data_IF_981063912316
#
_entry.id   IF_981063912316
#
_cell.length_a   1.000
_cell.length_b   1.000
_cell.length_c   1.000
_cell.angle_alpha   90.00
_cell.angle_beta   90.00
_cell.angle_gamma   90.00
#
_symmetry.space_group_name_H-M   'P 1'
#
loop_
_entity.id
_entity.type
_entity.pdbx_description
1 polymer ?
#
# COMPACT_ATOMS: atom_id res chain seq x y z
N UNK A 1 -4.94 11.99 -6.28
CA UNK A 1 -3.20 11.26 -7.03
C UNK A 1 -2.70 11.82 -5.92
N UNK A 2 -1.29 11.30 -5.98
CA UNK A 2 0.04 11.56 -4.90
C UNK A 2 0.42 12.62 -5.86
N UNK A 3 1.16 13.22 -4.61
CA UNK A 3 2.20 14.72 -5.42
C UNK A 3 3.36 14.71 -4.47
N UNK A 4 4.16 14.45 -5.47
CA UNK A 4 5.79 14.16 -4.64
C UNK A 4 6.28 15.66 -3.99
N UNK A 5 6.49 15.56 -2.93
CA UNK A 5 7.33 16.41 -1.68
C UNK A 5 8.75 16.35 -2.23
N UNK A 6 9.55 15.30 -2.38
CA UNK A 6 10.95 15.28 -2.39
C UNK A 6 11.21 14.31 -2.88
N UNK A 7 12.50 13.90 -3.28
CA UNK A 7 13.45 12.77 -3.34
C UNK A 7 14.62 12.08 -2.62
N UNK A 8 14.52 11.04 -1.91
CA UNK A 8 15.58 10.85 -1.81
C UNK A 8 16.73 9.65 -2.19
N UNK A 9 17.82 10.03 -2.00
CA UNK A 9 18.93 8.82 -2.83
C UNK A 9 20.23 8.27 -1.64
N UNK A 10 20.17 7.42 -1.93
CA UNK A 10 20.91 6.74 -1.28
C UNK A 10 22.91 5.94 -2.23
N UNK A 11 23.71 6.33 -1.89
CA UNK A 11 24.73 5.79 -2.81
C UNK A 11 25.51 4.89 -2.08
N UNK A 12 25.80 4.96 -0.86
CA UNK A 12 26.77 3.88 0.20
C UNK A 12 25.79 4.42 1.40
N UNK A 13 25.60 3.03 2.16
CA UNK A 13 25.45 2.31 3.56
C UNK A 13 26.11 3.64 4.18
N UNK A 14 25.12 4.17 4.95
CA UNK A 14 25.10 5.29 6.00
C UNK A 14 24.79 6.62 5.24
N UNK A 15 24.99 6.77 3.71
CA UNK A 15 24.99 7.97 3.30
C UNK A 15 23.68 8.36 2.46
N UNK A 16 22.76 9.15 3.15
CA UNK A 16 21.93 9.37 2.34
C UNK A 16 21.28 10.97 2.28
N UNK A 17 21.12 11.83 0.56
CA UNK A 17 20.38 12.87 0.48
C UNK A 17 18.61 12.92 0.71
N UNK A 18 17.88 13.87 1.05
CA UNK A 18 16.83 14.46 0.85
C UNK A 18 16.76 15.85 -0.04
N UNK A 19 16.46 15.30 -1.28
CA UNK A 19 15.87 16.74 -1.95
C UNK A 19 14.03 17.28 -1.98
N UNK A 20 14.20 17.97 -1.32
CA UNK A 20 12.52 18.51 -0.79
C UNK A 20 12.16 19.62 -2.55
N UNK A 21 11.13 18.78 -3.00
CA UNK A 21 10.38 20.08 -3.76
C UNK A 21 8.54 19.93 -3.88
N UNK A 22 8.55 20.39 -2.18
CA UNK A 22 7.35 20.43 -1.73
C UNK A 22 6.85 20.15 -0.36
N UNK A 23 5.86 20.42 0.11
CA UNK A 23 5.48 20.20 1.82
C UNK A 23 6.20 21.34 2.82
N UNK A 24 5.77 21.46 3.97
CA UNK A 24 6.08 21.84 5.04
C UNK A 24 7.82 22.31 5.38
N UNK A 25 7.70 23.19 5.01
CA UNK A 25 9.35 24.32 5.28
C UNK A 25 9.83 24.56 3.90
N UNK A 26 11.30 24.82 3.72
CA UNK A 26 12.23 25.32 2.86
C UNK A 26 12.54 24.34 1.33
N UNK A 27 11.70 24.31 -0.24
CA UNK A 27 11.87 23.95 -1.01
C UNK A 27 12.25 24.04 -1.85
N UNK A 28 12.72 23.40 -3.35
CA UNK A 28 13.12 23.89 -4.42
C UNK A 28 11.90 23.42 -5.40
N UNK A 29 12.30 24.46 -6.20
CA UNK A 29 11.39 24.16 -7.73
C UNK A 29 11.37 23.04 -8.07
N UNK A 30 10.36 22.47 -8.00
CA UNK A 30 10.10 20.96 -8.52
C UNK A 30 10.61 20.64 -9.87
N UNK A 31 10.35 21.96 -11.43
CA UNK A 31 10.48 21.28 -12.49
C UNK A 31 12.28 21.37 -12.51
N UNK A 32 12.99 22.20 -11.72
CA UNK A 32 14.10 22.29 -11.94
C UNK A 32 15.10 21.44 -11.19
N UNK A 33 14.42 21.08 -10.20
CA UNK A 33 14.94 19.69 -9.49
C UNK A 33 14.98 18.22 -10.69
N UNK A 34 13.74 18.55 -11.09
CA UNK A 34 13.66 17.11 -11.64
C UNK A 34 14.05 17.36 -13.08
N UNK A 35 14.22 18.51 -13.84
CA UNK A 35 15.19 18.57 -14.85
C UNK A 35 16.65 18.12 -14.89
N UNK A 36 17.50 18.64 -13.33
CA UNK A 36 18.52 18.06 -13.37
C UNK A 36 18.60 16.31 -13.14
N UNK A 37 17.42 16.25 -12.31
CA UNK A 37 17.57 14.52 -12.39
C UNK A 37 17.30 13.90 -13.16
N UNK A 38 15.94 14.23 -13.86
CA UNK A 38 15.83 13.29 -15.27
C UNK A 38 16.65 12.42 -15.80
N UNK A 39 18.50 13.10 -16.43
CA UNK A 39 19.15 12.54 -16.96
C UNK A 39 19.75 11.23 -16.07
N UNK A 40 19.41 10.91 -14.73
CA UNK A 40 19.81 10.41 -13.88
C UNK A 40 18.73 9.11 -13.65
N UNK A 41 17.74 9.73 -13.49
CA UNK A 41 16.40 8.98 -13.43
C UNK A 41 15.87 7.78 -14.90
N UNK A 42 16.07 8.26 -15.87
CA UNK A 42 16.21 7.74 -16.72
C UNK A 42 16.74 6.99 -17.60
N UNK A 43 18.03 6.85 -17.01
CA UNK A 43 19.50 6.04 -17.82
C UNK A 43 19.47 4.97 -16.99
N UNK A 44 18.87 3.87 -18.36
CA UNK A 44 19.21 2.60 -17.71
C UNK A 44 20.40 1.79 -16.93
N UNK A 45 21.23 2.07 -17.65
CA UNK A 45 22.61 2.47 -17.28
C UNK A 45 22.92 2.62 -15.83
N UNK A 46 22.04 3.47 -14.96
CA UNK A 46 22.09 3.79 -13.85
C UNK A 46 21.40 2.77 -12.93
N UNK A 47 21.70 1.63 -12.48
CA UNK A 47 21.06 0.62 -11.62
C UNK A 47 20.36 1.26 -10.46
N UNK A 48 19.13 1.29 -10.17
CA UNK A 48 18.35 1.80 -8.73
C UNK A 48 18.10 0.13 -8.23
N UNK A 49 17.93 0.78 -7.02
CA UNK A 49 17.26 -0.44 -5.68
C UNK A 49 16.34 0.36 -5.28
N UNK A 50 15.26 0.21 -5.08
CA UNK A 50 14.18 0.90 -3.99
C UNK A 50 13.07 -0.31 -3.44
N UNK A 51 12.28 0.54 -2.66
CA UNK A 51 11.36 -0.65 -2.01
C UNK A 51 9.72 -0.20 -2.45
N UNK A 52 9.24 -1.04 -2.93
CA UNK A 52 7.59 -1.08 -3.58
C UNK A 52 8.40 0.16 -4.79
N UNK A 53 9.21 -0.11 -5.69
CA UNK A 53 9.84 1.15 -6.17
C UNK A 53 8.32 1.19 -7.71
N UNK A 54 7.44 0.18 -8.02
CA UNK A 54 6.67 0.75 -8.78
C UNK A 54 5.60 2.11 -8.11
N UNK A 55 5.98 2.19 -6.93
CA UNK A 55 4.97 3.69 -6.76
C UNK A 55 5.80 4.68 -6.71
N UNK A 56 7.13 4.96 -7.06
CA UNK A 56 7.91 5.94 -7.51
C UNK A 56 8.04 5.89 -8.84
N UNK A 57 7.87 5.03 -9.62
CA UNK A 57 7.66 4.74 -11.02
C UNK A 57 6.59 5.69 -11.24
N UNK A 58 5.01 5.40 -10.55
CA UNK A 58 4.02 5.86 -11.05
C UNK A 58 4.08 7.38 -10.44
N UNK A 59 4.30 8.16 -9.45
CA UNK A 59 4.84 9.36 -8.65
C UNK A 59 5.38 10.04 -10.04
N UNK A 60 6.76 9.44 -10.29
CA UNK A 60 7.47 10.17 -11.31
C UNK A 60 7.09 10.60 -12.53
N UNK A 61 5.99 9.57 -12.78
CA UNK A 61 5.67 9.60 -14.34
C UNK A 61 4.73 10.49 -14.35
N UNK A 62 3.76 10.85 -13.26
CA UNK A 62 2.57 12.11 -13.12
C UNK A 62 3.91 13.53 -13.16
N UNK A 63 4.97 13.33 -13.29
CA UNK A 63 6.09 14.69 -13.94
C UNK A 63 6.88 14.54 -14.91
N UNK A 64 5.83 13.72 -15.82
CA UNK A 64 7.01 13.23 -17.03
C UNK A 64 8.21 13.08 -16.97
N UNK A 65 8.83 11.76 -15.96
CA UNK A 65 9.37 11.21 -15.69
C UNK A 65 9.71 9.96 -15.65
N UNK A 66 10.10 8.88 -16.89
CA UNK A 66 10.01 7.39 -16.95
C UNK A 66 11.30 6.71 -16.11
N UNK A 67 10.72 6.45 -14.75
CA UNK A 67 12.08 5.91 -14.32
C UNK A 67 12.66 4.47 -14.85
N UNK A 68 13.85 4.61 -15.09
CA UNK A 68 14.23 3.40 -16.10
C UNK A 68 15.66 2.96 -15.10
N UNK A 69 16.61 1.76 -15.58
CA UNK A 69 17.34 0.67 -14.88
C UNK A 69 17.11 0.69 -13.15
N UNK A 70 15.26 0.21 -13.38
CA UNK A 70 15.23 -0.59 -12.27
C UNK A 70 15.97 -1.97 -12.07
N UNK A 71 16.92 -2.32 -10.83
CA UNK A 71 17.20 -3.23 -11.04
C UNK A 71 16.88 -4.53 -9.84
N UNK A 72 16.35 -3.71 -8.92
CA UNK A 72 16.12 -4.41 -7.56
C UNK A 72 14.82 -3.07 -6.79
N UNK A 73 14.49 -4.29 -6.43
CA UNK A 73 13.09 -3.87 -5.66
C UNK A 73 13.02 -4.80 -4.33
N UNK A 74 13.55 -4.45 -3.05
CA UNK A 74 13.92 -4.74 -2.14
C UNK A 74 12.62 -5.68 -1.15
N UNK A 75 11.15 -5.25 -1.06
CA UNK A 75 10.05 -5.80 -1.27
C UNK A 75 9.73 -7.09 -2.05
N UNK A 76 10.06 -6.85 -3.33
CA UNK A 76 9.95 -8.53 -4.20
C UNK A 76 11.12 -9.32 -3.60
N UNK A 77 12.11 -8.99 -3.42
CA UNK A 77 12.91 -9.76 -3.25
C UNK A 77 13.11 -10.41 -1.89
N UNK A 78 12.42 -10.17 -0.89
CA UNK A 78 12.04 -10.55 0.01
C UNK A 78 10.85 -11.65 -0.10
N UNK A 79 9.80 -11.17 -1.09
CA UNK A 79 8.90 -11.86 -1.21
C UNK A 79 9.30 -13.22 -1.96
N UNK A 80 9.73 -13.29 -3.14
CA UNK A 80 10.50 -14.77 -3.46
C UNK A 80 11.48 -15.36 -2.84
N UNK A 81 12.38 -14.48 -1.62
CA UNK A 81 12.81 -15.49 -0.21
C UNK A 81 11.93 -16.33 0.29
N UNK A 82 10.41 -16.04 0.52
CA UNK A 82 10.03 -16.29 1.61
C UNK A 82 8.46 -15.40 1.14
N UNK A 83 7.61 -16.01 0.45
CA UNK A 83 6.19 -15.97 0.32
C UNK A 83 5.22 -15.95 0.94
N UNK A 84 5.45 -16.54 2.72
CA UNK A 84 4.70 -16.86 2.93
C UNK A 84 4.63 -16.45 4.45
N UNK A 85 5.14 -15.31 4.49
CA UNK A 85 5.94 -14.18 4.84
C UNK A 85 4.24 -13.01 5.20
N UNK A 86 4.24 -12.66 6.39
CA UNK A 86 2.08 -12.10 6.27
C UNK A 86 2.83 -10.30 6.05
N UNK A 87 3.63 -9.89 5.81
CA UNK A 87 4.20 -8.36 6.00
C UNK A 87 5.79 -8.07 4.93
N UNK A 88 5.85 -7.52 3.96
CA UNK A 88 6.92 -6.96 3.10
C UNK A 88 7.24 -5.42 3.32
N UNK A 89 6.66 -4.33 4.12
CA UNK A 89 7.07 -3.43 4.72
C UNK A 89 8.59 -2.88 5.07
N UNK A 90 9.20 -1.80 4.40
CA UNK A 90 10.34 -1.51 5.01
C UNK A 90 11.02 -1.99 6.50
N UNK A 91 9.78 -1.36 7.30
CA UNK A 91 10.09 -1.53 8.47
C UNK A 91 10.73 -2.85 9.36
N UNK A 92 9.62 -3.44 8.35
CA UNK A 92 10.24 -5.27 9.42
C UNK A 92 11.54 -5.51 8.48
N UNK A 93 11.22 -5.59 7.22
CA UNK A 93 12.19 -6.03 6.44
C UNK A 93 14.00 -5.88 6.91
N UNK A 94 13.86 -3.89 7.97
CA UNK A 94 15.40 -3.47 8.20
C UNK A 94 15.54 -4.15 9.57
N UNK A 95 14.25 -4.23 10.16
CA UNK A 95 14.13 -5.13 11.44
C UNK A 95 15.00 -6.70 11.60
N UNK A 96 14.52 -7.01 10.30
CA UNK A 96 15.13 -8.74 10.26
C UNK A 96 16.04 -8.64 9.82
N UNK A 97 16.87 -8.16 8.67
CA UNK A 97 17.97 -8.09 7.97
C UNK A 97 19.53 -7.41 8.48
N UNK A 98 18.50 -6.48 9.02
CA UNK A 98 19.81 -5.31 9.23
C UNK A 98 19.80 -4.88 10.75
N UNK A 99 19.04 -6.09 11.72
CA UNK A 99 18.82 -6.02 13.35
C UNK A 99 18.37 -4.28 13.72
N UNK A 100 18.05 -3.59 13.43
CA UNK A 100 18.08 -1.93 13.27
C UNK A 100 16.64 -1.66 13.15
N UNK A 101 15.69 -1.04 13.72
CA UNK A 101 14.21 -0.62 13.42
C UNK A 101 14.49 0.75 13.19
N UNK A 102 13.32 1.34 12.02
CA UNK A 102 13.68 2.65 12.01
C UNK A 102 12.21 3.17 12.13
N UNK A 103 12.10 4.85 12.02
CA UNK A 103 10.99 5.08 12.02
C UNK A 103 9.99 4.87 11.11
N UNK A 104 9.28 4.86 11.99
CA UNK A 104 7.67 4.44 11.18
C UNK A 104 7.04 5.38 10.30
N UNK A 105 6.23 5.13 9.29
CA UNK A 105 5.37 6.29 8.71
C UNK A 105 4.68 6.87 9.61
N UNK A 106 3.72 6.17 10.55
CA UNK A 106 2.75 6.66 11.51
C UNK A 106 3.31 7.32 13.15
N UNK A 107 4.65 7.22 12.90
CA UNK A 107 5.68 7.93 14.32
C UNK A 107 6.00 9.19 13.23
N UNK A 108 6.50 9.00 12.63
CA UNK A 108 6.42 10.29 11.27
C UNK A 108 5.12 11.33 11.13
N UNK A 109 4.19 10.88 10.88
CA UNK A 109 2.79 11.71 10.18
C UNK A 109 2.25 12.00 11.35
N UNK A 110 2.20 11.43 12.87
CA UNK A 110 1.65 11.19 14.30
C UNK A 110 0.21 11.78 14.23
N UNK A 111 0.02 12.95 14.45
CA UNK A 111 -1.71 13.52 14.65
C UNK A 111 -1.77 13.79 13.22
N UNK A 112 -1.28 14.25 12.07
CA UNK A 112 -1.11 15.43 11.17
C UNK A 112 -2.12 14.04 9.47
N UNK A 113 -2.37 14.53 8.61
CA UNK A 113 -3.28 13.94 7.85
C UNK A 113 -2.38 13.53 6.42
N UNK A 114 -1.00 14.36 6.11
CA UNK A 114 -0.32 14.28 4.83
C UNK A 114 0.80 13.84 5.69
N UNK A 115 2.00 14.01 4.58
CA UNK A 115 3.25 13.72 4.61
C UNK A 115 3.57 15.67 4.36
N UNK A 116 3.15 16.30 3.59
CA UNK A 116 3.09 17.66 3.33
C UNK A 116 3.35 18.75 4.58
N UNK A 117 2.36 18.07 5.74
CA UNK A 117 2.01 18.75 6.68
C UNK A 117 2.81 19.07 7.84
N UNK A 118 4.19 17.55 7.60
CA UNK A 118 5.14 17.29 8.64
C UNK A 118 6.11 18.27 8.50
N UNK A 119 7.02 19.00 9.64
CA UNK A 119 8.55 19.67 9.28
C UNK A 119 9.19 18.58 8.12
N UNK A 120 9.84 19.88 7.22
CA UNK A 120 11.35 19.26 6.18
C UNK A 120 12.10 18.34 7.27
N UNK A 121 12.71 18.70 8.25
CA UNK A 121 13.77 18.08 9.15
C UNK A 121 13.40 16.73 9.28
N UNK A 122 11.93 16.47 9.70
CA UNK A 122 11.56 15.00 10.41
C UNK A 122 11.47 14.48 8.64
N UNK A 123 10.84 14.75 8.17
CA UNK A 123 10.27 14.31 6.77
C UNK A 123 11.79 13.83 5.89
N UNK A 124 12.96 15.02 6.06
CA UNK A 124 14.43 14.53 5.46
C UNK A 124 14.77 13.32 6.35
N UNK A 125 14.71 13.41 7.30
CA UNK A 125 15.25 11.93 8.34
C UNK A 125 14.42 11.08 7.82
N UNK A 126 13.46 10.40 7.52
CA UNK A 126 12.66 9.60 7.32
C UNK A 126 12.65 9.40 5.99
N UNK A 127 13.14 9.76 4.95
CA UNK A 127 13.15 9.73 3.83
C UNK A 127 14.97 9.15 3.61
N UNK A 128 15.63 9.99 4.11
CA UNK A 128 17.26 9.43 4.16
C UNK A 128 17.29 8.17 4.33
N UNK A 129 16.50 7.51 5.89
CA UNK A 129 15.98 6.40 6.41
C UNK A 129 15.40 5.29 5.34
N UNK A 130 14.77 5.60 4.27
CA UNK A 130 14.02 4.84 3.89
C UNK A 130 15.20 4.41 2.83
N UNK A 131 15.72 5.37 1.82
CA UNK A 131 16.50 5.47 0.75
C UNK A 131 17.96 4.46 1.44
N UNK A 132 18.93 5.01 2.48
CA UNK A 132 19.31 4.22 2.90
C UNK A 132 19.38 2.35 3.30
N UNK A 133 18.54 2.27 4.07
CA UNK A 133 17.71 0.75 4.13
C UNK A 133 17.16 0.10 2.73
N UNK A 134 16.77 0.72 1.71
CA UNK A 134 16.28 0.19 0.71
C UNK A 134 17.72 -0.17 -0.28
N UNK A 135 18.86 0.26 0.09
CA UNK A 135 19.86 0.68 -0.25
C UNK A 135 20.85 -0.72 0.12
N UNK A 136 20.65 -1.18 2.20
CA UNK A 136 21.50 -2.07 2.87
C UNK A 136 20.61 -2.97 2.70
N UNK A 137 19.54 -2.95 2.12
CA UNK A 137 18.89 -4.40 1.97
C UNK A 137 18.64 -5.05 0.65
N UNK A 138 19.13 -3.94 -0.58
CA UNK A 138 19.52 -4.63 -1.24
C UNK A 138 21.18 -5.41 -1.15
N UNK A 139 22.07 -4.76 -0.80
CA UNK A 139 23.22 -5.32 -0.81
C UNK A 139 23.08 -6.59 0.27
N UNK A 140 21.78 -7.16 1.07
CA UNK A 140 21.46 -8.60 1.86
C UNK A 140 21.12 -9.23 1.49
N UNK A 141 19.86 -8.85 0.59
CA UNK A 141 18.88 -9.79 -0.25
C UNK A 141 19.09 -10.10 -1.08
N UNK A 142 20.26 -9.78 -2.43
CA UNK A 142 20.51 -9.95 -2.96
C UNK A 142 21.91 -11.56 -3.59
N UNK A 143 22.67 -11.47 -2.53
CA UNK A 143 23.16 -12.56 -2.23
C UNK A 143 22.61 -13.65 -1.84
N UNK A 144 21.54 -13.51 -0.89
CA UNK A 144 20.11 -14.74 -0.71
C UNK A 144 19.91 -15.09 -1.80
N UNK A 145 19.23 -14.38 -2.43
CA UNK A 145 18.50 -14.79 -3.98
C UNK A 145 19.75 -15.76 -4.70
N UNK A 146 20.74 -16.14 -4.70
CA UNK A 146 21.55 -16.07 -5.52
C UNK A 146 21.86 -17.26 -4.91
N UNK A 147 22.12 -17.39 -3.65
CA UNK A 147 22.28 -18.95 -2.59
C UNK A 147 21.45 -19.74 -2.43
N UNK A 148 20.69 -19.23 -2.72
CA UNK A 148 18.87 -19.92 -3.02
C UNK A 148 18.53 -20.17 -4.22
N UNK A 149 18.81 -20.23 -5.03
CA UNK A 149 18.45 -20.46 -6.72
C UNK A 149 17.43 -19.63 -7.33
N UNK A 150 17.14 -18.29 -6.67
CA UNK A 150 15.48 -17.41 -7.32
C UNK A 150 16.39 -16.61 -8.02
N UNK A 151 17.92 -16.18 -8.46
CA UNK A 151 17.70 -15.02 -8.44
C UNK A 151 17.36 -15.00 -10.76
N UNK A 152 17.08 -15.94 -11.02
CA UNK A 152 16.27 -15.80 -12.49
C UNK A 152 14.83 -15.59 -12.56
N UNK A 153 14.26 -16.39 -11.49
CA UNK A 153 12.92 -15.94 -11.21
C UNK A 153 12.69 -14.35 -10.65
N UNK A 154 13.77 -13.72 -9.85
CA UNK A 154 13.28 -12.64 -9.81
C UNK A 154 13.67 -11.53 -10.72
N UNK A 155 15.01 -11.73 -11.39
CA UNK A 155 15.18 -10.80 -12.81
C UNK A 155 14.77 -10.83 -13.68
N UNK A 156 14.06 -12.27 -14.49
CA UNK A 156 13.42 -12.64 -15.86
C UNK A 156 12.19 -12.51 -15.60
N UNK A 157 11.45 -12.99 -14.45
CA UNK A 157 10.19 -12.58 -14.41
C UNK A 157 9.61 -11.47 -12.96
N UNK A 158 9.76 -11.70 -11.82
CA UNK A 158 9.42 -10.44 -10.82
C UNK A 158 9.75 -9.17 -11.21
N UNK A 159 11.12 -8.87 -11.65
CA UNK A 159 11.69 -7.27 -11.78
C UNK A 159 10.89 -6.67 -12.88
N UNK A 160 10.82 -7.46 -14.08
CA UNK A 160 10.03 -7.03 -15.20
C UNK A 160 8.38 -7.04 -15.22
N UNK A 161 8.13 -7.28 -14.58
CA UNK A 161 6.43 -7.55 -14.03
C UNK A 161 6.47 -6.14 -13.38
N UNK A 162 6.84 -5.50 -12.44
CA UNK A 162 7.27 -4.15 -11.78
C UNK A 162 6.31 -3.30 -12.54
N UNK A 163 7.46 -3.01 -13.56
CA UNK A 163 7.08 -2.07 -14.81
C UNK A 163 5.52 -2.25 -15.45
N UNK A 164 5.12 -3.40 -15.62
CA UNK A 164 3.90 -3.98 -16.38
C UNK A 164 3.19 -2.99 -15.65
N UNK A 165 3.06 -3.80 -14.12
CA UNK A 165 2.23 -3.21 -12.97
C UNK A 165 1.67 -1.63 -12.74
N UNK A 166 3.25 -1.02 -12.94
CA UNK A 166 2.78 0.60 -12.86
C UNK A 166 2.08 0.91 -14.50
N UNK A 167 2.27 0.39 -15.09
CA UNK A 167 1.95 0.57 -16.74
C UNK A 167 -0.28 0.28 -16.26
N UNK A 168 0.13 -0.52 -15.64
CA UNK A 168 -1.91 -1.41 -15.71
C UNK A 168 -2.14 0.03 -14.61
N UNK A 169 -1.55 0.21 -13.59
CA UNK A 169 -2.56 0.92 -12.87
C UNK A 169 -2.30 2.28 -13.10
N UNK A 170 -1.77 2.95 -13.72
CA UNK A 170 -1.70 4.12 -14.36
C UNK A 170 -2.63 4.21 -15.69
N UNK A 171 -2.67 3.03 -15.91
CA UNK A 171 -4.11 3.34 -17.61
C UNK A 171 -5.23 3.20 -16.88
N UNK A 172 -5.35 2.29 -15.55
CA UNK A 172 -6.75 2.17 -15.03
C UNK A 172 -7.83 1.21 -15.47
N UNK A 173 -9.30 1.90 -15.13
CA UNK A 173 -9.91 0.99 -15.95
C UNK A 173 -11.39 1.89 -16.00
N UNK A 174 -11.60 1.86 -17.47
CA UNK A 174 -13.27 2.58 -17.42
C UNK A 174 -14.71 2.14 -17.07
N UNK A 175 -15.10 2.97 -16.03
CA UNK A 175 -16.28 3.06 -15.60
C UNK A 175 -17.55 3.32 -15.99
N UNK A 176 -18.94 2.68 -16.20
CA UNK A 176 -19.74 3.35 -16.71
C UNK A 176 -20.50 3.84 -15.34
N UNK A 177 -20.09 4.84 -14.80
CA UNK A 177 -20.86 5.57 -13.65
C UNK A 177 -22.11 5.83 -13.60
N UNK A 178 -23.08 5.71 -14.44
CA UNK A 178 -24.64 5.63 -15.30
C UNK A 178 -25.04 4.67 -14.92
N UNK A 179 -24.33 3.40 -15.29
CA UNK A 179 -24.73 2.08 -14.98
C UNK A 179 -24.38 1.52 -13.70
N UNK A 180 -24.03 2.19 -12.75
CA UNK A 180 -23.14 1.74 -11.45
C UNK A 180 -24.09 2.38 -10.53
N UNK A 181 -24.70 3.39 -10.68
CA UNK A 181 -25.80 4.51 -10.12
C UNK A 181 -27.00 3.90 -9.93
N UNK A 182 -27.16 3.10 -11.21
CA UNK A 182 -29.00 2.62 -11.78
C UNK A 182 -28.95 1.31 -10.88
N UNK A 183 -27.49 0.42 -11.09
CA UNK A 183 -27.33 -1.15 -10.20
C UNK A 183 -27.22 -0.69 -8.75
N UNK A 184 -26.78 0.25 -8.22
CA UNK A 184 -27.03 0.67 -6.57
C UNK A 184 -28.23 1.37 -6.43
N UNK A 185 -28.98 1.90 -7.30
CA UNK A 185 -30.65 2.19 -6.81
C UNK A 185 -31.23 1.06 -6.98
N UNK A 186 -31.09 0.08 -8.21
CA UNK A 186 -31.53 -1.37 -7.82
C UNK A 186 -31.28 -2.11 -6.77
N UNK A 187 -30.00 -2.39 -6.06
CA UNK A 187 -29.81 -2.56 -5.05
C UNK A 187 -30.61 -2.40 -3.99
N UNK A 188 -30.48 -0.92 -3.76
CA UNK A 188 -31.55 -0.29 -2.58
C UNK A 188 -32.92 -0.50 -2.88
N UNK A 189 -34.01 -0.64 -3.69
CA UNK A 189 -34.83 -1.53 -4.15
C UNK A 189 -35.16 -1.94 -3.44
N UNK A 190 -34.51 -2.99 -4.01
CA UNK A 190 -34.44 -4.93 -3.37
C UNK A 190 -34.09 -4.97 -1.77
N UNK A 191 -33.18 -4.62 -1.33
CA UNK A 191 -32.67 -4.47 0.13
C UNK A 191 -34.23 -3.80 1.20
N UNK A 192 -34.69 -2.59 0.54
CA UNK A 192 -35.85 -2.20 0.60
C UNK A 192 -36.98 -3.22 1.22
N UNK A 193 -37.05 -3.81 -0.28
CA UNK A 193 -38.57 -4.53 -0.15
C UNK A 193 -37.92 -6.09 0.67
N UNK A 194 -36.96 -6.51 0.63
CA UNK A 194 -36.59 -7.54 1.44
C UNK A 194 -36.59 -7.22 3.22
N UNK A 195 -35.69 -6.30 3.73
CA UNK A 195 -36.68 -5.28 4.88
C UNK A 195 -37.99 -5.30 5.48
N UNK A 196 -38.37 -4.93 4.39
CA UNK A 196 -39.88 -5.01 4.47
C UNK A 196 -41.07 -6.47 4.60
N UNK A 197 -40.08 -7.74 3.83
CA UNK A 197 -40.77 -8.69 3.93
C UNK A 197 -39.92 -9.26 5.21
N UNK A 198 -38.75 -9.10 5.63
CA UNK A 198 -38.06 -9.63 6.98
C UNK A 198 -39.02 -8.79 8.50
N UNK A 199 -39.50 -7.27 8.60
CA UNK A 199 -40.07 -7.33 9.52
C UNK A 199 -41.62 -7.58 9.83
N UNK A 200 -42.48 -7.85 8.15
CA UNK A 200 -43.55 -8.86 8.02
C UNK A 200 -43.71 -10.33 8.93
N UNK A 201 -42.36 -11.05 8.34
CA UNK A 201 -42.02 -12.40 8.93
C UNK A 201 -41.75 -12.36 10.17
N UNK A 202 -41.26 -11.63 11.12
CA UNK A 202 -40.73 -11.35 12.22
C UNK A 202 -41.60 -10.60 12.88
N UNK A 203 -42.84 -10.42 12.68
CA UNK A 203 -44.09 -9.84 13.37
C UNK A 203 -43.17 -8.36 13.85
N UNK A 204 -42.70 -7.39 13.53
CA UNK A 204 -41.55 -6.14 13.81
C UNK A 204 -41.32 -5.83 12.96
N UNK A 205 -40.69 -4.71 13.18
CA UNK A 205 -39.39 -3.19 13.21
C UNK A 205 -38.20 -4.00 13.90
N UNK A 206 -37.12 -3.98 13.46
CA UNK A 206 -35.68 -3.90 13.87
C UNK A 206 -34.46 -3.98 13.61
N UNK A 207 -33.39 -3.82 13.82
CA UNK A 207 -32.48 -3.14 13.05
C UNK A 207 -31.89 -4.15 12.76
N UNK A 208 -32.05 -4.58 11.17
CA UNK A 208 -32.05 -6.45 10.79
C UNK A 208 -29.92 -6.02 11.02
N UNK A 209 -29.06 -5.30 10.90
CA UNK A 209 -27.55 -4.88 10.96
C UNK A 209 -27.00 -5.09 12.31
N UNK A 210 -28.14 -5.37 13.31
CA UNK A 210 -27.56 -5.44 14.61
C UNK A 210 -27.81 -7.14 14.72
N UNK A 211 -26.37 -7.97 15.31
CA UNK A 211 -26.43 -9.00 15.21
C UNK A 211 -27.12 -9.47 16.62
N UNK A 212 -27.14 -8.62 18.07
CA UNK A 212 -28.11 -8.96 19.03
C UNK A 212 -29.37 -9.03 18.93
N UNK A 213 -30.35 -7.99 17.90
CA UNK A 213 -31.21 -7.32 17.89
C UNK A 213 -32.02 -8.91 17.00
N UNK A 214 -30.89 -8.82 15.84
CA UNK A 214 -31.59 -10.22 15.11
C UNK A 214 -31.63 -11.77 15.92
N UNK A 215 -30.68 -11.79 16.69
CA UNK A 215 -30.44 -12.81 17.52
C UNK A 215 -31.79 -13.01 18.44
N UNK A 216 -32.30 -11.92 18.94
CA UNK A 216 -33.48 -11.72 19.84
C UNK A 216 -34.84 -12.37 19.26
N UNK A 217 -35.20 -11.49 17.88
CA UNK A 217 -36.21 -12.01 17.18
C UNK A 217 -36.29 -13.50 16.63
N UNK A 218 -34.96 -14.04 16.16
CA UNK A 218 -34.71 -15.54 15.57
C UNK A 218 -34.93 -16.39 17.19
N UNK A 219 -34.43 -16.52 18.18
CA UNK A 219 -33.63 -17.66 19.07
C UNK A 219 -35.34 -17.43 20.11
N UNK A 220 -35.55 -16.16 20.30
CA UNK A 220 -36.59 -15.47 21.08
C UNK A 220 -37.84 -15.55 20.75
N UNK A 221 -38.26 -14.57 19.83
CA UNK A 221 -39.34 -14.61 19.77
C UNK A 221 -40.05 -15.37 18.31
N UNK A 222 -39.16 -15.95 17.19
CA UNK A 222 -39.38 -17.18 15.91
C UNK A 222 -39.52 -18.59 16.77
N UNK A 223 -38.64 -18.18 17.59
CA UNK A 223 -38.30 -19.66 18.85
C UNK A 223 -37.72 -20.97 17.91
N UNK A 224 -36.56 -20.23 16.48
CA UNK A 224 -35.80 -21.29 15.92
C UNK A 224 -34.43 -21.72 17.18
N UNK A 225 -33.77 -23.03 16.55
CA UNK A 225 -32.99 -23.59 16.98
C UNK A 225 -31.64 -22.69 17.21
N UNK A 226 -30.81 -21.97 18.07
CA UNK A 226 -29.87 -21.28 18.10
C UNK A 226 -28.50 -22.11 17.78
N UNK A 227 -28.08 -21.52 17.15
CA UNK A 227 -26.25 -21.97 16.45
C UNK A 227 -24.91 -22.01 17.77
N UNK A 228 -24.39 -21.58 17.13
CA UNK A 228 -22.83 -21.99 18.15
C UNK A 228 -22.92 -20.53 18.73
N UNK A 229 -22.86 -20.86 19.87
CA UNK A 229 -22.45 -19.49 21.27
C UNK A 229 -21.52 -18.66 21.24
N UNK A 230 -21.27 -17.51 21.44
CA UNK A 230 -19.95 -16.73 21.20
C UNK A 230 -19.90 -16.02 22.89
N UNK A 231 -19.03 -15.19 22.74
CA UNK A 231 -19.18 -14.30 23.97
C UNK A 231 -20.37 -13.35 23.82
N UNK A 232 -20.48 -12.72 22.72
CA UNK A 232 -21.82 -11.58 23.06
C UNK A 232 -22.80 -12.03 22.87
N UNK A 233 -23.35 -13.40 22.46
CA UNK A 233 -24.46 -14.29 22.21
C UNK A 233 -24.42 -15.46 20.93
N UNK A 234 -25.31 -15.91 20.80
CA UNK A 234 -25.86 -16.73 20.12
C UNK A 234 -25.61 -16.02 18.81
N UNK A 235 -24.67 -16.97 17.59
CA UNK A 235 -24.25 -16.55 16.29
C UNK A 235 -25.25 -16.75 15.73
N UNK A 236 -25.93 -15.95 14.40
CA UNK A 236 -25.85 -15.55 13.41
C UNK A 236 -25.76 -15.67 12.53
N UNK A 237 -24.92 -16.04 12.19
CA UNK A 237 -23.98 -16.85 10.77
C UNK A 237 -24.87 -17.72 10.31
N UNK A 238 -24.76 -17.61 8.75
CA UNK A 238 -25.01 -18.55 7.88
C UNK A 238 -24.45 -19.99 8.00
N UNK A 239 -23.94 -20.98 7.79
CA UNK A 239 -23.36 -22.03 7.27
C UNK A 239 -23.45 -22.20 5.74
#
# INVERSE_FOLDING_TARGET
>A
QAELLGISVSIKEGEAAYVPVGGEGMHLERDEVLAKLKPVLEDEKIAKTGQNIKYDMCVLANYGVELKGVSFDTMVAAYVLNPAKRNYGIDDLTFEFLGRGKTSFKEVVGKQKTLAEVPIDIVSSYACEDADAAFRLGGKLKPLLEERGFAKLFTECEMPLVAVLADMERNGIALDASYLEDLGSGFESQLNELQEKIWRTAGGEFNISSPKQLAEVLFDRLALKPGKKTKTGFSTDVK
#
